data_IF_177015542754
#
_entry.id   IF_177015542754
#
_cell.length_a   1.000
_cell.length_b   1.000
_cell.length_c   1.000
_cell.angle_alpha   90.00
_cell.angle_beta   90.00
_cell.angle_gamma   90.00
#
_symmetry.space_group_name_H-M   'P 1'
#
loop_
_entity.id
_entity.type
_entity.pdbx_description
1 polymer ?
#
# COMPACT_ATOMS: atom_id res chain seq x y z
N UNK A 1 6.44 9.48 18.67
CA UNK A 1 6.97 8.10 17.20
C UNK A 1 6.19 8.20 15.83
N UNK A 2 7.06 9.09 14.85
CA UNK A 2 5.99 9.29 13.71
C UNK A 2 5.17 7.73 13.06
N UNK A 3 4.33 7.77 13.02
CA UNK A 3 3.53 6.34 12.87
C UNK A 3 3.48 5.83 11.26
N UNK A 4 3.89 4.76 11.02
CA UNK A 4 4.25 3.96 9.62
C UNK A 4 3.11 4.50 8.69
N UNK A 5 4.03 4.84 7.63
CA UNK A 5 2.68 5.22 6.42
C UNK A 5 2.02 4.18 6.13
N UNK A 6 2.45 2.58 6.74
CA UNK A 6 1.05 1.52 6.79
C UNK A 6 -0.22 2.17 7.39
N UNK A 7 -0.01 2.28 8.53
CA UNK A 7 -1.02 2.45 9.67
C UNK A 7 -1.81 3.82 9.22
N UNK A 8 -1.39 4.57 8.66
CA UNK A 8 -1.85 6.08 8.47
C UNK A 8 -3.27 6.34 7.51
N UNK A 9 -3.01 5.70 6.63
CA UNK A 9 -4.24 5.07 5.28
C UNK A 9 -4.84 4.81 5.90
N UNK A 10 -5.52 3.65 6.09
CA UNK A 10 -6.24 2.94 7.11
C UNK A 10 -7.32 4.11 8.10
N UNK A 11 -6.26 4.46 8.99
CA UNK A 11 -6.40 5.33 9.68
C UNK A 11 -7.49 6.78 9.46
N UNK A 12 -7.05 7.14 8.19
CA UNK A 12 -7.60 8.46 7.62
C UNK A 12 -8.66 7.73 6.41
N UNK A 13 -8.84 6.65 6.32
CA UNK A 13 -10.21 6.00 5.82
C UNK A 13 -11.32 6.12 6.35
N UNK A 14 -12.70 6.08 5.57
CA UNK A 14 -13.63 5.74 6.29
C UNK A 14 -13.62 4.39 6.44
N UNK A 15 -14.50 4.33 7.98
CA UNK A 15 -14.60 2.61 8.48
C UNK A 15 -15.21 1.47 6.97
N UNK A 16 -15.99 2.07 6.59
CA UNK A 16 -17.00 1.19 5.85
C UNK A 16 -15.90 0.52 4.09
N UNK A 17 -15.40 1.93 3.82
CA UNK A 17 -14.12 1.47 2.52
C UNK A 17 -13.30 0.27 3.44
N UNK A 18 -12.54 1.16 4.17
CA UNK A 18 -11.54 -0.33 4.63
C UNK A 18 -12.52 -1.54 4.92
N UNK A 19 -13.47 -1.83 5.45
CA UNK A 19 -14.16 -2.83 5.60
C UNK A 19 -14.58 -3.75 4.37
N UNK A 20 -15.41 -2.85 3.50
CA UNK A 20 -14.86 -3.27 2.04
C UNK A 20 -13.79 -4.19 1.23
N UNK A 21 -13.00 -3.30 1.23
CA UNK A 21 -11.47 -3.74 1.14
C UNK A 21 -11.12 -4.96 1.83
N UNK A 22 -11.26 -4.96 3.19
CA UNK A 22 -10.43 -6.32 3.59
C UNK A 22 -12.18 -7.65 3.39
N UNK A 23 -13.27 -7.40 2.90
CA UNK A 23 -13.96 -8.10 2.46
C UNK A 23 -14.14 -9.00 1.38
N UNK A 24 -13.71 -8.21 0.23
CA UNK A 24 -13.46 -7.88 -0.74
C UNK A 24 -12.12 -9.03 -1.00
N UNK A 25 -10.79 -8.97 -0.11
CA UNK A 25 -9.43 -9.47 -0.15
C UNK A 25 -9.98 -10.74 0.23
N UNK A 26 -10.81 -10.85 1.42
CA UNK A 26 -11.21 -12.33 2.05
C UNK A 26 -12.09 -12.98 1.10
N UNK A 27 -13.07 -12.41 -0.21
CA UNK A 27 -13.75 -13.19 -0.78
C UNK A 27 -13.06 -13.20 -1.62
N UNK A 28 -11.43 -12.99 -2.41
CA UNK A 28 -10.83 -13.43 -3.34
C UNK A 28 -10.07 -14.34 -3.06
N UNK A 29 -9.21 -14.11 -1.84
CA UNK A 29 -8.67 -15.22 -1.22
C UNK A 29 -9.49 -16.48 -1.03
N UNK A 30 -10.87 -17.11 -0.59
CA UNK A 30 -11.33 -18.01 -0.85
C UNK A 30 -11.28 -18.32 -1.77
N UNK A 31 -12.14 -17.93 -2.62
CA UNK A 31 -12.08 -17.75 -4.09
C UNK A 31 -11.43 -18.53 -4.73
N UNK A 32 -9.90 -18.14 -5.20
CA UNK A 32 -8.89 -18.47 -6.05
C UNK A 32 -8.21 -19.58 -5.34
N UNK A 33 -8.31 -20.02 -3.51
CA UNK A 33 -7.88 -21.29 -2.90
C UNK A 33 -9.07 -22.15 -3.13
N UNK A 34 -10.09 -22.24 -3.63
CA UNK A 34 -10.89 -22.75 -3.98
C UNK A 34 -10.98 -23.38 -5.47
N UNK A 35 -10.24 -22.83 -6.30
CA UNK A 35 -10.43 -23.05 -7.94
C UNK A 35 -8.63 -23.55 -8.17
N UNK A 36 -7.82 -23.72 -6.62
CA UNK A 36 -7.23 -25.02 -6.93
C UNK A 36 -5.54 -23.84 -7.23
N UNK A 37 -4.06 -24.26 -7.16
CA UNK A 37 -2.99 -23.54 -7.50
C UNK A 37 -2.68 -23.02 -9.06
N UNK A 38 -2.98 -23.49 -9.92
CA UNK A 38 -3.34 -22.30 -11.08
C UNK A 38 -3.67 -21.19 -11.02
N UNK A 39 -4.70 -21.18 -10.02
CA UNK A 39 -5.76 -20.02 -10.09
C UNK A 39 -5.39 -19.05 -9.36
N UNK A 40 -4.49 -19.84 -8.40
CA UNK A 40 -3.37 -18.87 -7.08
C UNK A 40 -2.43 -18.34 -7.92
N UNK A 41 -1.73 -19.34 -8.78
CA UNK A 41 -0.87 -18.76 -9.85
C UNK A 41 -1.46 -17.38 -10.66
N UNK A 42 -1.96 -17.45 -11.13
CA UNK A 42 -2.48 -16.35 -12.06
C UNK A 42 -3.08 -15.59 -11.10
N UNK A 43 -3.73 -15.42 -9.58
CA UNK A 43 -3.89 -14.29 -8.98
C UNK A 43 -2.26 -13.33 -8.56
N UNK A 44 -0.94 -14.56 -8.00
CA UNK A 44 -0.43 -13.75 -7.82
C UNK A 44 0.25 -13.10 -8.44
N UNK A 45 0.05 -13.49 -9.77
CA UNK A 45 0.70 -12.70 -11.35
C UNK A 45 0.19 -10.87 -11.10
N UNK A 46 -1.35 -11.24 -10.93
CA UNK A 46 -2.06 -9.96 -11.41
C UNK A 46 -1.85 -9.30 -9.85
N UNK A 47 -1.53 -9.97 -8.75
CA UNK A 47 -1.28 -8.85 -7.91
C UNK A 47 0.06 -8.09 -7.60
N UNK A 48 1.21 -8.99 -8.24
CA UNK A 48 2.78 -8.66 -8.74
C UNK A 48 2.43 -7.21 -9.42
N UNK A 49 1.22 -6.61 -10.57
CA UNK A 49 0.99 -6.05 -11.38
C UNK A 49 0.42 -4.84 -10.72
N UNK A 50 -0.23 -5.17 -9.65
CA UNK A 50 -1.12 -4.14 -8.88
C UNK A 50 -1.07 -2.91 -8.22
N UNK A 51 -1.25 -1.49 -8.65
CA UNK A 51 -0.28 -0.75 -8.16
C UNK A 51 -1.63 0.01 -6.67
N UNK A 52 -0.24 0.11 -5.40
CA UNK A 52 -0.73 0.37 -4.35
C UNK A 52 -1.40 1.69 -4.56
N UNK A 53 -2.10 2.47 -3.66
CA UNK A 53 -2.56 4.14 -3.62
C UNK A 53 -1.23 4.86 -2.97
N UNK A 54 0.13 4.04 -2.90
CA UNK A 54 1.00 5.11 -2.29
C UNK A 54 1.93 5.57 -3.53
N UNK A 55 2.46 4.63 -4.93
CA UNK A 55 2.83 4.50 -5.54
C UNK A 55 1.99 4.97 -6.43
N UNK A 56 0.73 4.76 -6.63
CA UNK A 56 -0.55 5.81 -7.90
C UNK A 56 -0.42 7.28 -6.94
N UNK A 57 -0.53 7.71 -5.95
CA UNK A 57 -0.38 8.90 -5.34
C UNK A 57 1.28 9.77 -5.50
N UNK A 58 2.28 9.58 -6.05
CA UNK A 58 3.78 9.52 -6.34
C UNK A 58 3.51 9.91 -7.64
N UNK A 59 3.11 8.68 -8.45
CA UNK A 59 3.16 8.93 -9.83
C UNK A 59 2.81 10.03 -10.67
N UNK A 60 1.13 10.33 -10.05
CA UNK A 60 0.91 11.58 -9.99
C UNK A 60 1.08 12.92 -10.09
N UNK A 61 1.82 12.47 -8.84
CA UNK A 61 2.25 13.99 -8.15
C UNK A 61 3.51 14.32 -9.06
N UNK A 62 4.08 13.46 -9.44
CA UNK A 62 5.30 13.46 -10.14
C UNK A 62 5.29 13.90 -11.91
N UNK A 63 3.82 12.99 -12.28
CA UNK A 63 4.01 13.70 -13.30
C UNK A 63 3.79 14.77 -13.66
N UNK A 64 2.55 15.13 -12.79
CA UNK A 64 2.11 16.66 -12.90
C UNK A 64 2.80 18.27 -12.62
N UNK A 65 4.28 17.58 -11.63
CA UNK A 65 5.01 18.44 -11.18
C UNK A 65 5.76 18.31 -12.66
N UNK A 66 6.24 17.36 -13.27
CA UNK A 66 7.52 17.06 -14.34
C UNK A 66 6.47 17.96 -15.52
N UNK A 67 5.28 17.43 -15.96
CA UNK A 67 4.41 18.37 -17.03
C UNK A 67 4.32 19.92 -16.91
N UNK A 68 3.83 20.30 -15.45
CA UNK A 68 4.02 21.77 -15.37
C UNK A 68 5.21 22.56 -15.05
N UNK A 69 6.36 21.60 -14.76
CA UNK A 69 7.73 22.51 -14.65
C UNK A 69 8.14 22.84 -16.30
N UNK A 70 8.26 21.36 -17.45
CA UNK A 70 7.66 21.56 -18.75
C UNK A 70 6.86 23.03 -19.48
N UNK A 71 6.31 22.89 -18.66
CA UNK A 71 5.17 24.14 -19.28
C UNK A 71 5.84 25.30 -18.87
N UNK A 72 6.20 25.37 -17.58
CA UNK A 72 6.72 26.89 -16.76
C UNK A 72 8.27 27.40 -17.85
N UNK A 73 9.13 25.97 -18.33
CA UNK A 73 10.12 26.55 -19.03
C UNK A 73 9.58 27.07 -20.45
N UNK A 74 8.41 26.22 -21.06
CA UNK A 74 8.48 25.98 -22.47
C UNK A 74 7.44 26.73 -23.03
N UNK A 75 6.39 27.31 -22.08
CA UNK A 75 4.84 27.87 -22.25
C UNK A 75 4.89 29.63 -21.71
N UNK A 76 5.00 29.51 -20.39
CA UNK A 76 4.24 30.60 -19.27
C UNK A 76 5.02 30.52 -18.00
N UNK A 77 5.71 31.11 -17.60
CA UNK A 77 6.47 31.12 -15.79
C UNK A 77 5.20 30.65 -15.12
N UNK A 78 4.05 31.50 -15.42
CA UNK A 78 2.46 31.29 -14.43
C UNK A 78 2.75 29.23 -14.20
N UNK A 79 2.80 28.71 -15.15
CA UNK A 79 2.73 27.21 -14.62
C UNK A 79 3.62 26.71 -13.82
N UNK A 80 4.65 27.81 -13.13
CA UNK A 80 5.71 27.08 -11.96
C UNK A 80 4.86 26.89 -11.14
N UNK A 81 3.74 27.27 -10.69
CA UNK A 81 2.66 27.37 -9.43
C UNK A 81 2.16 25.88 -9.81
N UNK A 82 2.11 25.18 -10.51
CA UNK A 82 1.67 23.93 -10.44
C UNK A 82 2.72 23.13 -9.48
N UNK A 83 3.76 22.74 -9.98
CA UNK A 83 5.12 21.96 -9.41
C UNK A 83 5.27 22.47 -7.87
N UNK A 84 5.19 23.75 -7.96
CA UNK A 84 5.09 24.97 -6.14
C UNK A 84 3.95 23.79 -5.31
N UNK A 85 2.82 24.42 -5.92
CA UNK A 85 1.46 23.88 -5.24
C UNK A 85 1.77 22.22 -4.96
N UNK A 86 2.16 21.33 -6.18
CA UNK A 86 2.12 19.88 -5.80
C UNK A 86 3.20 19.56 -4.62
N UNK A 87 4.94 20.09 -5.01
CA UNK A 87 5.64 20.00 -4.08
C UNK A 87 5.10 20.57 -2.27
N UNK A 88 4.61 21.28 -2.36
CA UNK A 88 4.32 22.04 -1.15
C UNK A 88 2.89 21.00 -0.14
N UNK A 89 2.08 20.42 -1.05
CA UNK A 89 1.30 19.39 -0.31
C UNK A 89 1.95 18.26 -0.46
N UNK A 90 2.72 17.34 -0.96
CA UNK A 90 3.69 15.97 -1.06
C UNK A 90 4.38 16.63 0.50
N UNK A 91 5.15 17.72 0.68
CA UNK A 91 5.94 17.94 2.19
C UNK A 91 4.98 18.44 3.09
N UNK A 92 3.41 18.95 3.05
CA UNK A 92 2.36 18.80 3.96
C UNK A 92 2.12 17.48 4.29
N UNK A 93 2.03 16.75 3.62
CA UNK A 93 1.58 15.49 3.64
C UNK A 93 2.30 14.32 4.28
N UNK A 94 4.01 14.32 4.16
CA UNK A 94 5.10 13.91 4.62
C UNK A 94 5.22 14.28 5.99
N UNK A 95 5.00 15.42 6.70
CA UNK A 95 5.19 15.92 7.79
C UNK A 95 3.75 15.89 9.07
N UNK A 96 2.41 15.80 8.00
CA UNK A 96 1.43 15.70 8.77
C UNK A 96 0.51 14.90 8.86
N UNK A 97 0.63 14.02 7.86
CA UNK A 97 0.38 12.45 7.71
C UNK A 97 -0.71 12.35 6.87
N UNK A 98 -1.57 13.51 6.82
CA UNK A 98 -3.10 13.93 6.37
C UNK A 98 -2.67 13.78 4.60
N UNK A 99 -3.52 13.15 3.95
CA UNK A 99 -3.66 13.02 2.48
C UNK A 99 -4.98 13.33 1.71
N UNK A 100 -5.61 14.51 1.29
CA UNK A 100 -6.90 14.74 0.29
C UNK A 100 -7.20 13.26 -0.51
N UNK A 101 -5.96 13.51 -1.38
CA UNK A 101 -6.58 12.63 -2.54
C UNK A 101 -6.32 10.87 -1.82
N UNK A 102 -6.09 10.67 -1.06
CA UNK A 102 -6.02 9.10 -0.66
C UNK A 102 -7.37 8.58 0.10
N UNK A 103 -8.27 9.42 0.66
CA UNK A 103 -9.62 8.84 0.74
C UNK A 103 -10.61 8.51 -0.73
N UNK A 104 -9.98 9.50 -1.85
CA UNK A 104 -10.77 9.37 -3.08
C UNK A 104 -10.22 8.04 -3.29
N UNK A 105 -9.04 8.22 -3.66
CA UNK A 105 -8.42 6.77 -4.37
C UNK A 105 -8.72 5.26 -3.66
N UNK A 106 -8.79 5.55 -2.15
CA UNK A 106 -9.09 4.48 -1.46
C UNK A 106 -10.70 4.05 -1.51
N UNK A 107 -12.00 5.20 -2.27
CA UNK A 107 -13.05 4.88 -2.78
C UNK A 107 -13.18 4.60 -3.89
N UNK A 108 -11.94 4.40 -5.28
CA UNK A 108 -12.26 4.36 -6.38
C UNK A 108 -11.46 2.52 -5.74
N UNK A 109 -10.92 1.74 -5.09
CA UNK A 109 -10.20 0.56 -4.65
C UNK A 109 -8.73 0.36 -4.64
N UNK A 110 -8.28 1.56 -4.37
CA UNK A 110 -7.18 1.68 -4.63
C UNK A 110 -6.89 0.96 -2.97
N UNK A 111 -5.63 0.11 -3.42
CA UNK A 111 -5.62 -0.48 -2.04
C UNK A 111 -3.86 -0.09 -1.20
N UNK A 112 -3.49 -0.58 0.16
CA UNK A 112 -2.28 -0.23 0.64
C UNK A 112 -1.47 -1.49 -0.02
N UNK A 113 -0.06 -1.16 -0.24
CA UNK A 113 0.83 -2.13 -0.28
C UNK A 113 0.60 -3.69 0.45
N UNK A 114 0.54 -3.14 2.15
CA UNK A 114 0.58 -3.70 3.12
C UNK A 114 -1.54 -5.19 2.52
N UNK A 115 -2.04 -3.98 2.44
CA UNK A 115 -3.48 -4.96 2.09
C UNK A 115 -3.58 -5.55 0.66
N UNK A 116 -2.64 -5.59 0.04
CA UNK A 116 -1.76 -6.42 -1.47
C UNK A 116 -0.89 -7.92 -1.02
N UNK A 117 -0.21 -7.51 0.00
CA UNK A 117 0.60 -8.42 0.68
C UNK A 117 0.02 -9.27 1.63
N UNK A 118 -0.82 -8.88 2.50
CA UNK A 118 -1.81 -9.89 3.13
C UNK A 118 -2.68 -10.91 1.71
N UNK A 119 -2.95 -10.26 0.80
CA UNK A 119 -3.79 -11.23 -0.03
C UNK A 119 -2.62 -12.17 -0.50
N UNK A 120 -1.71 -11.71 -1.12
CA UNK A 120 -0.12 -12.74 -1.71
C UNK A 120 0.17 -13.51 -0.99
N UNK A 121 0.30 -12.63 0.75
CA UNK A 121 0.89 -14.27 1.56
C UNK A 121 -0.24 -14.99 2.29
N UNK A 122 -1.54 -14.71 2.17
CA UNK A 122 -2.17 -15.42 2.39
C UNK A 122 -2.26 -16.48 1.03
N UNK A 123 -2.56 -16.16 0.10
CA UNK A 123 -2.22 -17.27 -0.95
C UNK A 123 -1.30 -18.15 -1.31
N UNK A 124 0.10 -17.55 -1.31
CA UNK A 124 1.15 -18.61 -0.73
C UNK A 124 1.25 -19.06 -0.05
N UNK A 125 0.56 -18.67 1.24
CA UNK A 125 0.57 -20.20 2.44
C UNK A 125 -0.41 -21.03 2.41
N UNK A 126 -1.74 -21.06 1.36
CA UNK A 126 -2.84 -22.09 1.12
C UNK A 126 -2.28 -22.58 -0.38
N UNK A 127 -1.51 -21.91 -1.17
CA UNK A 127 -0.62 -22.98 -2.00
C UNK A 127 0.76 -24.13 -1.31
N UNK A 128 1.08 -23.62 -0.33
CA UNK A 128 1.87 -24.65 0.39
C UNK A 128 3.51 -24.14 0.21
N UNK A 129 3.56 -22.51 -0.11
CA UNK A 129 5.01 -22.28 -0.12
C UNK A 129 5.60 -21.85 1.00
N UNK A 130 5.26 -22.12 2.52
CA UNK A 130 5.52 -22.63 3.21
C UNK A 130 5.84 -23.43 4.62
N UNK A 131 5.65 -24.51 3.98
CA UNK A 131 5.15 -25.97 4.34
C UNK A 131 6.90 -26.12 5.05
N UNK A 132 7.99 -25.43 3.84
CA UNK A 132 9.29 -25.88 4.71
C UNK A 132 10.19 -25.27 5.25
N UNK A 133 9.51 -24.02 5.75
CA UNK A 133 9.72 -23.41 6.75
C UNK A 133 9.97 -24.20 7.99
N UNK A 134 11.26 -24.27 8.52
CA UNK A 134 11.70 -24.91 9.76
C UNK A 134 10.73 -24.13 11.08
N UNK A 135 9.76 -25.08 11.11
CA UNK A 135 9.06 -24.75 12.69
C UNK A 135 10.29 -24.47 13.84
N UNK A 136 10.36 -23.11 14.18
CA UNK A 136 11.25 -22.67 15.02
C UNK A 136 11.10 -23.24 16.42
N UNK A 137 11.06 -24.35 17.02
CA UNK A 137 10.98 -25.37 17.99
C UNK A 137 11.64 -24.45 19.22
N UNK A 138 10.16 -23.76 19.31
CA UNK A 138 9.98 -23.07 21.01
C UNK A 138 11.63 -22.55 21.56
N UNK A 139 12.29 -22.00 21.31
CA UNK A 139 12.78 -21.39 22.23
C UNK A 139 13.57 -19.65 20.78
N UNK A 140 13.37 -19.70 20.13
CA UNK A 140 13.23 -18.29 19.55
C UNK A 140 12.69 -16.99 19.74
N UNK A 141 11.79 -17.37 20.18
CA UNK A 141 10.45 -16.14 20.43
C UNK A 141 10.85 -15.43 21.41
N UNK A 142 11.76 -15.74 22.51
CA UNK A 142 12.05 -14.99 23.49
C UNK A 142 12.95 -13.51 22.90
N UNK A 143 13.62 -14.10 22.04
CA UNK A 143 14.57 -13.03 20.82
C UNK A 143 13.52 -11.83 19.89
N UNK A 144 12.67 -12.61 19.26
CA UNK A 144 11.66 -11.55 18.83
C UNK A 144 11.20 -10.70 19.11
N UNK A 145 10.36 -11.26 20.46
CA UNK A 145 9.61 -10.20 21.33
C UNK A 145 10.44 -9.41 22.19
N UNK A 146 11.76 -9.32 22.73
CA UNK A 146 12.81 -8.86 22.93
C UNK A 146 13.39 -7.57 22.05
N UNK A 147 13.62 -8.05 20.97
CA UNK A 147 14.20 -7.49 19.90
C UNK A 147 13.17 -5.78 19.31
N UNK A 148 11.71 -6.97 19.04
CA UNK A 148 10.62 -5.55 18.87
C UNK A 148 10.20 -4.86 19.70
N UNK A 149 10.47 -5.28 21.23
CA UNK A 149 10.25 -4.39 22.15
C UNK A 149 10.96 -3.14 22.29
N UNK A 150 12.10 -3.07 22.09
CA UNK A 150 13.75 -2.56 21.73
C UNK A 150 13.48 -1.42 20.78
N UNK A 151 12.65 -2.01 19.64
CA UNK A 151 12.53 -1.13 18.58
C UNK A 151 11.42 0.00 18.69
N UNK A 152 10.30 -0.86 19.65
CA UNK A 152 9.00 0.80 19.84
C UNK A 152 9.54 1.61 21.24
N UNK A 153 10.93 1.54 21.78
CA UNK A 153 11.16 2.65 22.82
C UNK A 153 11.54 3.77 22.03
#
# INVERSE_FOLDING_TARGET
MIPSTVERVPEHTAEHVNEQIRRQTEENVARYAAAGDEAINRRLAELDEEWDVERMLEANAATLAAVGSGLALLVDRRFALIPLVVGSFLLQHAVQGWCPPIPIFRRLGFRTASEIDYERYALKTLRGDFRDMPANDGHELTSVKQVLDAVRS
#
